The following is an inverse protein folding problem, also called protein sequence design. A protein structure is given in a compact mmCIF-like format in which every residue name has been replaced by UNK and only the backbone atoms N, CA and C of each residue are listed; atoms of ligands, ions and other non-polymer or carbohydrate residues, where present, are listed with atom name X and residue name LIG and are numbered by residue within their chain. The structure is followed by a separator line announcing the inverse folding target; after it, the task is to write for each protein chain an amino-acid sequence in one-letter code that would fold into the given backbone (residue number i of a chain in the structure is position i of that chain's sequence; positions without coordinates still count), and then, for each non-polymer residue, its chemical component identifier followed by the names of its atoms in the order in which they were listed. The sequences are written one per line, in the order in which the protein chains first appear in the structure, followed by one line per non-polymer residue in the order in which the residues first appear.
data_IF_611939489543
#
_entry.id   IF_611939489543
#
_cell.length_a   1.000
_cell.length_b   1.000
_cell.length_c   1.000
_cell.angle_alpha   90.00
_cell.angle_beta   90.00
_cell.angle_gamma   90.00
#
_symmetry.space_group_name_H-M   'P 1'
#
loop_
_entity.id
_entity.type
_entity.pdbx_description
1 polymer ?
#
# COMPACT_ATOMS: atom_id res chain seq x y z
N UNK A 1 16.04 -45.60 28.63
CA UNK A 1 16.65 -44.43 28.41
C UNK A 1 16.15 -43.74 27.12
N UNK A 2 15.00 -42.96 26.52
CA UNK A 2 14.89 -42.89 25.63
C UNK A 2 14.95 -41.25 25.44
N UNK A 3 15.59 -40.52 24.54
CA UNK A 3 15.90 -39.26 24.16
C UNK A 3 15.04 -38.19 24.01
N UNK A 4 14.73 -37.42 24.34
CA UNK A 4 13.45 -36.33 24.53
C UNK A 4 14.39 -35.05 23.46
N UNK A 5 13.84 -35.53 22.44
CA UNK A 5 13.69 -34.17 21.88
C UNK A 5 13.39 -33.01 21.38
N UNK A 6 14.01 -32.34 22.42
CA UNK A 6 14.07 -30.54 22.17
C UNK A 6 13.39 -30.07 20.82
N UNK A 7 12.29 -29.71 20.68
CA UNK A 7 11.82 -28.87 19.77
C UNK A 7 11.86 -27.60 20.06
N UNK A 8 13.38 -26.61 19.47
CA UNK A 8 13.30 -25.19 19.35
C UNK A 8 12.68 -24.51 18.59
N UNK A 9 11.25 -23.95 18.91
CA UNK A 9 10.55 -23.22 18.16
C UNK A 9 11.61 -22.15 18.12
N UNK A 10 12.06 -21.97 16.94
CA UNK A 10 12.24 -20.34 16.92
C UNK A 10 10.71 -19.25 16.40
N UNK A 11 10.53 -18.98 17.40
CA UNK A 11 9.82 -17.61 17.39
C UNK A 11 10.20 -16.56 16.47
N UNK A 12 10.10 -16.38 14.90
CA UNK A 12 10.85 -15.48 14.05
C UNK A 12 9.83 -14.22 14.51
N UNK A 13 10.69 -13.25 15.51
CA UNK A 13 9.87 -12.02 15.72
C UNK A 13 9.96 -11.39 14.63
N UNK A 14 9.16 -10.90 13.65
CA UNK A 14 9.45 -9.86 12.62
C UNK A 14 9.05 -8.30 12.85
N UNK A 15 10.61 -8.06 13.34
CA UNK A 15 10.41 -6.54 13.41
C UNK A 15 10.01 -5.85 12.51
N UNK A 16 8.80 -5.47 12.30
CA UNK A 16 8.27 -4.36 11.41
C UNK A 16 8.73 -2.93 12.19
N UNK A 17 10.10 -2.41 11.73
CA UNK A 17 10.09 -1.23 12.36
C UNK A 17 9.78 -0.23 11.16
N UNK A 18 8.13 0.25 11.50
CA UNK A 18 7.77 1.44 11.13
C UNK A 18 8.18 2.79 10.83
N UNK A 19 9.19 2.69 10.13
CA UNK A 19 9.84 3.83 9.86
C UNK A 19 8.54 4.75 8.76
N UNK A 20 7.92 5.51 9.20
CA UNK A 20 7.03 6.31 7.93
C UNK A 20 7.95 6.93 6.85
N UNK A 21 7.77 6.45 5.72
CA UNK A 21 8.29 6.52 4.66
C UNK A 21 8.44 7.82 3.97
N UNK A 22 7.20 8.68 4.35
CA UNK A 22 7.20 10.17 4.27
C UNK A 22 7.89 11.32 5.33
N UNK A 23 8.57 10.45 6.11
CA UNK A 23 9.24 11.57 7.01
C UNK A 23 10.66 11.73 6.57
N UNK A 24 10.86 11.40 5.17
CA UNK A 24 12.01 11.76 4.84
C UNK A 24 11.73 12.83 3.69
N UNK A 25 10.67 13.20 2.75
CA UNK A 25 10.03 14.22 2.29
C UNK A 25 10.64 15.72 3.28
N UNK A 26 11.96 16.31 2.60
CA UNK A 26 12.43 17.38 3.05
C UNK A 26 11.37 18.57 3.88
N UNK A 27 11.30 19.12 4.73
CA UNK A 27 10.70 20.38 5.24
C UNK A 27 11.10 21.45 3.72
N UNK A 28 10.20 21.95 2.47
CA UNK A 28 10.50 22.98 2.04
C UNK A 28 10.31 22.66 0.47
N UNK A 29 10.39 20.65 0.11
CA UNK A 29 10.35 20.26 -1.68
C UNK A 29 9.09 20.05 -1.74
N UNK A 30 8.54 21.29 -2.32
CA UNK A 30 6.94 21.25 -3.19
C UNK A 30 7.40 19.79 -4.22
N UNK A 31 6.33 18.83 -4.55
CA UNK A 31 6.63 17.94 -5.45
C UNK A 31 5.49 19.13 -6.85
N UNK A 32 6.09 18.49 -8.13
CA UNK A 32 5.80 18.66 -9.03
C UNK A 32 4.50 17.97 -9.23
N UNK A 33 3.20 18.44 -9.87
CA UNK A 33 1.94 18.06 -10.39
C UNK A 33 2.54 16.44 -11.08
N UNK A 34 3.63 16.47 -11.51
CA UNK A 34 4.29 15.27 -12.50
C UNK A 34 4.53 14.06 -11.48
N UNK A 35 5.52 14.36 -10.44
CA UNK A 35 5.82 13.45 -9.26
C UNK A 35 4.61 13.10 -8.40
N UNK A 36 3.70 14.23 -8.06
CA UNK A 36 2.56 13.41 -6.99
C UNK A 36 2.12 12.38 -7.96
N UNK A 37 1.59 12.20 -9.22
CA UNK A 37 1.32 11.46 -10.18
C UNK A 37 1.98 10.24 -10.35
N UNK A 38 3.38 10.42 -11.02
CA UNK A 38 4.61 9.39 -10.75
C UNK A 38 4.18 8.55 -9.30
N UNK A 39 3.88 8.92 -8.20
CA UNK A 39 3.87 9.13 -6.76
C UNK A 39 2.19 8.06 -6.78
N UNK A 40 1.46 8.42 -6.84
CA UNK A 40 0.04 7.56 -7.04
C UNK A 40 0.14 6.39 -8.08
N UNK A 41 0.59 6.52 -9.11
CA UNK A 41 0.94 5.27 -10.11
C UNK A 41 1.58 4.13 -9.46
N UNK A 42 2.71 4.74 -8.57
CA UNK A 42 3.56 3.59 -7.81
C UNK A 42 2.74 2.68 -6.82
N UNK A 43 1.96 3.86 -6.18
CA UNK A 43 1.35 2.92 -4.89
C UNK A 43 0.03 2.33 -5.68
N UNK A 44 -0.89 2.88 -6.94
CA UNK A 44 -1.66 1.98 -7.14
C UNK A 44 -0.95 0.47 -7.45
N UNK A 45 -0.03 0.29 -8.57
CA UNK A 45 0.64 -0.39 -8.62
C UNK A 45 1.16 -1.62 -8.07
N UNK A 46 1.39 -1.14 -6.49
CA UNK A 46 1.96 -1.79 -5.60
C UNK A 46 0.32 -2.73 -4.73
N UNK A 47 -0.39 -1.80 -4.65
CA UNK A 47 -1.32 -2.39 -4.12
C UNK A 47 -2.45 -3.42 -4.88
N UNK A 48 -2.25 -3.19 -6.27
CA UNK A 48 -2.39 -4.48 -7.20
C UNK A 48 -1.87 -5.30 -7.30
N UNK A 49 -0.62 -5.41 -7.48
CA UNK A 49 0.56 -6.71 -7.24
C UNK A 49 -0.08 -7.16 -6.06
N UNK A 50 -0.05 -6.11 -4.43
CA UNK A 50 -0.09 -7.23 -3.31
C UNK A 50 -1.60 -7.86 -3.47
N UNK A 51 -2.75 -7.29 -3.88
CA UNK A 51 -3.93 -7.66 -4.18
C UNK A 51 -4.29 -8.89 -4.65
N UNK A 52 -3.24 -9.42 -5.95
CA UNK A 52 -3.32 -9.78 -6.67
C UNK A 52 -2.80 -11.16 -6.43
N UNK A 53 -1.63 -11.04 -5.27
CA UNK A 53 -0.83 -12.39 -4.43
C UNK A 53 -1.90 -12.68 -3.31
N UNK A 54 -2.77 -11.88 -2.68
CA UNK A 54 -3.29 -11.88 -1.35
C UNK A 54 -4.82 -12.98 -2.23
N UNK A 55 -5.37 -13.02 -3.20
CA UNK A 55 -6.29 -13.59 -3.70
C UNK A 55 -5.81 -14.82 -4.02
N UNK A 56 -4.37 -14.91 -4.78
CA UNK A 56 -4.01 -16.34 -4.82
C UNK A 56 -3.74 -17.25 -3.92
N UNK A 57 -2.79 -16.39 -2.87
CA UNK A 57 -2.64 -17.26 -1.54
C UNK A 57 -3.49 -17.39 -0.23
N UNK A 58 -4.26 -16.37 0.24
CA UNK A 58 -4.91 -16.77 1.03
C UNK A 58 -6.53 -17.77 1.35
N UNK A 59 -7.04 -18.08 2.29
CA UNK A 59 -7.83 -19.39 2.32
C UNK A 59 -8.90 -18.64 3.05
N UNK A 60 -8.71 -17.23 3.35
CA UNK A 60 -9.49 -16.96 4.34
C UNK A 60 -10.77 -15.91 3.46
N UNK A 61 -12.05 -16.23 3.52
CA UNK A 61 -13.01 -15.26 2.57
C UNK A 61 -13.18 -13.63 2.75
N UNK A 62 -12.88 -13.29 3.66
CA UNK A 62 -13.08 -11.52 3.96
C UNK A 62 -11.30 -11.22 3.36
N UNK A 63 -10.68 -11.97 3.31
CA UNK A 63 -9.45 -11.17 2.82
C UNK A 63 -9.27 -11.28 1.05
N UNK A 64 -10.16 -12.28 0.99
CA UNK A 64 -10.10 -12.76 -0.61
C UNK A 64 -11.00 -11.80 -1.51
N UNK A 65 -12.27 -11.22 -0.39
CA UNK A 65 -13.23 -10.18 -0.89
C UNK A 65 -12.77 -8.58 -0.86
N UNK A 66 -11.73 -8.78 0.26
CA UNK A 66 -11.06 -6.84 0.60
C UNK A 66 -10.40 -7.07 -0.68
N UNK A 67 -9.41 -8.08 -0.78
CA UNK A 67 -8.01 -8.14 -1.74
C UNK A 67 -8.74 -8.05 -3.56
N UNK A 68 -10.15 -8.27 -3.46
CA UNK A 68 -11.12 -8.02 -5.00
C UNK A 68 -11.19 -7.03 -4.91
N UNK A 69 -11.73 -6.15 -3.91
CA UNK A 69 -11.96 -4.93 -3.70
C UNK A 69 -11.20 -3.88 -3.96
N UNK A 70 -9.79 -4.00 -3.37
CA UNK A 70 -8.78 -3.06 -3.77
C UNK A 70 -7.97 -3.54 -4.94
N UNK A 71 -8.07 -4.73 -5.55
CA UNK A 71 -7.61 -5.17 -7.10
C UNK A 71 -8.03 -3.92 -8.11
N UNK A 72 -9.86 -3.85 -7.66
CA UNK A 72 -10.67 -3.26 -8.88
C UNK A 72 -10.23 -2.04 -8.35
N UNK A 73 -10.68 -1.30 -7.35
CA UNK A 73 -10.88 -0.07 -7.03
C UNK A 73 -8.82 0.72 -7.29
N UNK A 74 -8.49 0.45 -7.10
CA UNK A 74 -6.69 0.70 -7.33
C UNK A 74 -6.24 0.35 -8.90
N UNK A 75 -7.28 -0.13 -9.51
CA UNK A 75 -6.81 -0.28 -11.25
C UNK A 75 -7.51 1.01 -11.68
N UNK A 76 -8.66 1.21 -11.35
CA UNK A 76 -9.51 2.44 -11.45
C UNK A 76 -8.93 3.84 -11.26
N UNK A 77 -8.40 3.94 -10.35
CA UNK A 77 -7.70 5.06 -9.28
C UNK A 77 -6.33 5.10 -10.42
N UNK A 78 -5.36 3.84 -10.80
CA UNK A 78 -4.54 4.38 -11.99
C UNK A 78 -4.92 4.57 -12.94
N UNK A 79 -6.03 4.61 -13.48
CA UNK A 79 -6.57 4.90 -14.85
C UNK A 79 -6.86 6.31 -15.24
N UNK A 80 -7.38 6.66 -14.00
CA UNK A 80 -7.93 7.97 -13.21
C UNK A 80 -6.97 8.97 -13.61
N UNK A 81 -5.29 8.46 -13.01
CA UNK A 81 -4.55 9.36 -12.85
C UNK A 81 -3.87 9.36 -14.08
N UNK A 82 -3.53 8.69 -14.86
CA UNK A 82 -2.90 8.28 -15.93
C UNK A 82 -3.74 9.85 -16.91
N UNK A 83 -4.69 9.24 -16.83
CA UNK A 83 -5.78 10.20 -17.76
C UNK A 83 -5.76 11.88 -17.56
N UNK A 84 -5.43 12.13 -15.99
CA UNK A 84 -5.80 12.89 -15.65
C UNK A 84 -4.16 13.88 -16.02
N UNK A 85 -3.19 13.19 -15.77
CA UNK A 85 -1.54 13.21 -16.40
C UNK A 85 -1.70 13.96 -17.97
N UNK A 86 -2.60 13.44 -18.79
CA UNK A 86 -2.62 13.23 -20.02
C UNK A 86 -3.69 14.85 -20.17
N UNK A 87 -4.90 15.11 -19.12
CA UNK A 87 -5.41 16.51 -19.60
C UNK A 87 -4.93 17.54 -19.32
N UNK A 88 -4.16 17.67 -18.07
CA UNK A 88 -3.06 18.54 -17.77
C UNK A 88 -2.04 18.64 -18.30
N UNK A 89 -1.86 17.82 -18.93
CA UNK A 89 -0.14 17.94 -19.85
C UNK A 89 0.88 17.58 -19.09
N UNK A 90 1.05 16.58 -18.11
CA UNK A 90 2.33 16.44 -17.78
C UNK A 90 3.09 14.92 -17.59
N UNK A 91 3.87 14.96 -17.90
CA UNK A 91 4.59 13.68 -17.92
C UNK A 91 4.97 12.84 -16.33
N UNK A 92 3.82 12.03 -16.42
CA UNK A 92 4.37 11.20 -15.07
C UNK A 92 4.93 9.84 -14.97
N UNK A 93 5.59 9.98 -16.30
CA UNK A 93 6.74 8.49 -16.52
C UNK A 93 7.88 8.93 -15.73
N UNK A 94 8.11 9.98 -15.04
CA UNK A 94 9.50 10.48 -14.56
C UNK A 94 9.60 9.95 -12.39
N UNK A 95 9.65 9.19 -12.67
CA UNK A 95 9.89 8.55 -10.74
C UNK A 95 10.96 9.14 -10.33
N UNK A 96 10.53 10.26 -8.82
CA UNK A 96 11.06 10.97 -8.43
C UNK A 96 11.88 9.77 -7.19
N UNK A 97 12.88 10.24 -6.51
CA UNK A 97 13.66 9.68 -5.79
C UNK A 97 12.80 8.68 -4.57
N UNK A 98 11.48 9.21 -4.55
CA UNK A 98 10.65 9.20 -3.07
C UNK A 98 10.17 7.93 -3.96
N UNK A 99 9.24 7.98 -5.11
CA UNK A 99 8.83 7.24 -6.00
C UNK A 99 9.70 5.28 -5.83
N UNK A 100 10.64 5.61 -6.20
CA UNK A 100 12.04 4.73 -6.62
C UNK A 100 12.16 4.07 -5.01
N UNK A 101 11.43 4.64 -4.31
CA UNK A 101 12.37 4.18 -2.80
C UNK A 101 10.65 3.22 -2.21
N UNK A 102 9.64 4.04 -2.44
CA UNK A 102 8.51 3.03 -2.27
C UNK A 102 8.54 1.56 -2.84
N UNK A 103 8.50 1.76 -4.30
CA UNK A 103 8.58 0.70 -5.37
C UNK A 103 9.91 -0.34 -4.97
N UNK A 104 10.78 -0.04 -4.06
CA UNK A 104 11.94 -1.06 -3.74
C UNK A 104 11.22 -1.60 -2.83
N UNK A 105 10.58 -0.70 -1.48
CA UNK A 105 10.01 -1.46 -0.21
C UNK A 105 8.98 -2.77 -0.54
N UNK A 106 7.95 -1.86 -1.89
CA UNK A 106 7.29 -2.79 -2.07
C UNK A 106 7.49 -4.32 -2.53
N UNK A 107 8.87 -4.30 -2.89
CA UNK A 107 9.66 -5.34 -3.74
C UNK A 107 9.86 -6.25 -2.26
N UNK A 108 10.86 -5.62 -1.79
CA UNK A 108 11.08 -6.34 -0.31
C UNK A 108 9.63 -6.77 0.14
N UNK A 109 8.54 -6.35 0.20
CA UNK A 109 7.46 -6.67 0.83
C UNK A 109 7.00 -7.44 0.13
N UNK A 110 7.25 -7.75 -0.96
CA UNK A 110 6.08 -8.77 -1.88
C UNK A 110 7.03 -10.29 -1.89
N UNK A 111 8.24 -10.25 -1.50
CA UNK A 111 9.38 -11.65 -1.39
C UNK A 111 8.94 -11.52 0.17
N UNK A 112 8.49 -11.24 0.82
CA UNK A 112 8.31 -11.52 2.05
C UNK A 112 7.00 -12.50 2.13
N UNK A 113 5.96 -11.80 1.64
CA UNK A 113 4.96 -11.88 1.53
C UNK A 113 4.62 -13.88 0.75
N UNK A 114 5.32 -13.32 -0.39
CA UNK A 114 5.28 -14.64 -1.48
C UNK A 114 6.57 -16.33 -0.06
N UNK A 115 6.97 -15.51 0.27
CA UNK A 115 7.83 -16.87 1.66
C UNK A 115 6.56 -17.03 2.78
N UNK A 116 5.96 -16.77 3.37
CA UNK A 116 4.96 -16.83 4.24
C UNK A 116 3.40 -17.93 3.59
N UNK A 117 2.60 -18.63 3.87
CA UNK A 117 1.30 -19.06 4.05
C UNK A 117 0.39 -19.05 5.07
N UNK A 118 -0.96 -19.14 4.93
CA UNK A 118 -1.77 -19.52 6.08
C UNK A 118 -1.88 -18.01 6.90
N UNK A 119 -2.20 -18.35 8.24
CA UNK A 119 -2.55 -16.87 9.30
C UNK A 119 -1.32 -16.25 9.18
N UNK A 120 -0.17 -16.70 8.72
CA UNK A 120 0.88 -15.59 8.80
C UNK A 120 1.30 -14.73 7.77
N UNK A 121 1.13 -15.59 6.98
CA UNK A 121 0.56 -14.55 5.37
C UNK A 121 -0.29 -13.68 5.38
N UNK A 122 -1.50 -14.21 6.25
CA UNK A 122 -3.24 -13.28 5.94
C UNK A 122 -2.65 -11.97 7.16
N UNK A 123 -1.64 -11.94 8.14
CA UNK A 123 -1.66 -10.67 9.08
C UNK A 123 -0.36 -10.11 8.11
N UNK A 124 0.73 -10.89 7.95
CA UNK A 124 1.31 -9.53 7.01
C UNK A 124 0.65 -9.04 6.03
N UNK A 125 -0.28 -9.52 4.89
CA UNK A 125 -0.97 -9.14 4.12
C UNK A 125 -1.42 -7.55 4.25
N UNK A 126 -2.62 -8.07 5.83
CA UNK A 126 -3.39 -7.12 6.41
C UNK A 126 -2.49 -5.85 6.96
N UNK A 127 -1.54 -6.17 7.51
CA UNK A 127 -0.61 -4.90 8.45
C UNK A 127 0.44 -4.36 7.00
N UNK A 128 0.02 -5.28 5.92
CA UNK A 128 1.70 -4.36 4.51
C UNK A 128 0.04 -3.09 4.16
N UNK A 129 -0.95 -3.89 4.17
CA UNK A 129 -2.17 -2.70 3.92
C UNK A 129 -2.65 -2.07 4.24
N UNK A 130 -2.73 -1.88 5.42
CA UNK A 130 -2.97 -0.71 6.72
C UNK A 130 -1.97 0.01 6.62
N UNK A 131 -0.48 -0.28 6.73
CA UNK A 131 0.53 0.69 6.35
C UNK A 131 0.45 1.11 5.01
N UNK A 132 0.53 0.93 3.96
CA UNK A 132 0.54 1.40 2.68
C UNK A 132 -0.81 2.27 2.72
N UNK A 133 -1.63 1.99 3.09
CA UNK A 133 -3.24 2.75 3.04
C UNK A 133 -2.67 4.40 3.97
N UNK A 134 -2.15 3.97 5.26
CA UNK A 134 -1.51 5.37 5.99
C UNK A 134 -1.09 6.20 5.41
N UNK A 135 0.33 5.98 4.52
CA UNK A 135 1.16 6.13 3.87
C UNK A 135 0.55 7.57 2.99
N UNK A 136 -0.22 6.53 2.09
CA UNK A 136 -0.63 7.17 1.18
C UNK A 136 -1.71 8.62 1.31
N UNK A 137 -2.17 8.14 2.59
CA UNK A 137 -3.44 9.31 3.13
C UNK A 137 -2.54 10.32 3.41
N UNK A 138 -1.22 10.05 4.52
CA UNK A 138 -0.52 11.09 4.48
C UNK A 138 0.22 12.00 3.51
N UNK A 139 0.58 11.58 2.60
CA UNK A 139 1.26 11.40 1.14
C UNK A 139 0.07 12.71 0.62
N UNK A 140 -1.24 12.60 0.38
CA UNK A 140 -1.85 12.72 -0.50
C UNK A 140 -2.25 14.60 0.83
N UNK A 141 -2.50 14.41 1.62
CA UNK A 141 -2.53 15.21 3.06
C UNK A 141 -1.40 16.58 2.90
N UNK A 142 -0.45 15.85 2.85
CA UNK A 142 1.21 16.82 2.58
C UNK A 142 1.26 17.51 1.06
N UNK A 143 0.30 17.02 0.27
CA UNK A 143 0.66 17.77 -1.35
C UNK A 143 -0.63 18.10 -1.61
N UNK A 144 -1.97 17.89 -1.59
CA UNK A 144 -2.91 18.35 -1.83
C UNK A 144 -3.31 20.11 -2.04
N UNK A 145 -2.47 21.06 -1.07
CA UNK A 145 -2.53 22.44 -1.05
C UNK A 145 -1.44 22.36 -1.64
N UNK A 146 -0.26 22.11 -2.25
CA UNK A 146 0.74 22.42 -2.84
C UNK A 146 0.79 22.13 -4.42
N UNK A 147 -0.34 21.48 -4.71
CA UNK A 147 -0.06 20.96 -6.25
C UNK A 147 -0.63 22.11 -7.20
N UNK A 148 0.22 22.35 -8.61
CA UNK A 148 -0.22 23.29 -9.20
C UNK A 148 -1.60 23.44 -10.34
N UNK A 149 -2.34 22.33 -10.08
CA UNK A 149 -3.16 22.42 -11.15
C UNK A 149 -4.52 21.96 -10.03
N UNK A 150 -5.43 22.91 -10.16
CA UNK A 150 -7.04 22.54 -9.65
C UNK A 150 -7.53 21.25 -9.90
N UNK A 151 -7.38 20.96 -10.96
CA UNK A 151 -7.83 19.16 -11.12
C UNK A 151 -7.24 18.40 -10.59
N UNK A 152 -6.05 18.45 -11.04
CA UNK A 152 -5.03 17.50 -9.71
C UNK A 152 -5.34 17.60 -8.10
N UNK A 153 -5.36 18.77 -7.44
CA UNK A 153 -6.09 19.18 -6.46
C UNK A 153 -7.60 18.33 -6.05
N UNK A 154 -8.75 18.86 -7.05
CA UNK A 154 -9.70 18.11 -6.93
C UNK A 154 -9.63 16.75 -6.43
N UNK A 155 -9.33 15.93 -7.57
CA UNK A 155 -9.10 14.58 -7.45
C UNK A 155 -7.98 13.57 -6.10
N UNK A 156 -6.88 14.73 -5.57
CA UNK A 156 -6.08 14.72 -4.23
C UNK A 156 -7.54 14.48 -3.26
N UNK A 157 -8.62 15.00 -3.34
CA UNK A 157 -9.54 15.46 -2.48
C UNK A 157 -10.74 14.04 -2.21
N UNK A 158 -11.23 13.77 -3.52
CA UNK A 158 -11.45 12.25 -3.76
C UNK A 158 -10.71 11.41 -3.35
N UNK A 159 -9.95 10.81 -3.98
CA UNK A 159 -9.22 10.02 -3.41
C UNK A 159 -8.54 9.68 -2.07
N UNK A 160 -8.24 10.87 -1.05
CA UNK A 160 -8.45 11.04 0.30
C UNK A 160 -9.19 10.04 1.07
N UNK A 161 -10.68 10.70 0.24
CA UNK A 161 -11.78 9.62 1.22
C UNK A 161 -11.90 8.29 0.86
N UNK A 162 -11.55 7.59 -0.70
CA UNK A 162 -10.92 6.14 -0.31
C UNK A 162 -10.36 5.52 0.04
N UNK A 163 -8.77 6.52 0.21
CA UNK A 163 -7.62 5.96 0.81
C UNK A 163 -8.24 5.45 2.34
N UNK A 164 -8.93 6.91 2.90
CA UNK A 164 -9.83 6.42 4.35
C UNK A 164 -10.52 5.54 4.66
N UNK A 165 -11.41 5.22 3.69
CA UNK A 165 -12.62 3.81 3.43
C UNK A 165 -11.69 2.70 3.42
N UNK A 166 -10.80 2.49 2.66
CA UNK A 166 -9.59 1.44 2.30
C UNK A 166 -8.83 0.75 3.47
N UNK A 167 -8.38 1.86 4.45
CA UNK A 167 -7.55 2.31 5.40
C UNK A 167 -8.54 0.91 6.83
N UNK A 168 -9.63 1.87 6.84
CA UNK A 168 -10.60 1.26 7.73
C UNK A 168 -11.27 0.11 7.72
N UNK A 169 -11.25 0.04 6.13
CA UNK A 169 -11.74 -1.76 6.15
C UNK A 169 -10.94 -2.69 5.88
N UNK A 170 -9.52 -2.43 5.67
CA UNK A 170 -8.11 -2.93 5.96
C UNK A 170 -8.53 -3.71 7.64
N UNK A 171 -8.24 -2.54 8.62
CA UNK A 171 -8.25 -2.44 10.09
C UNK A 171 -9.27 -3.50 10.35
N UNK A 172 -10.82 -3.38 9.99
CA UNK A 172 -12.07 -4.28 10.32
C UNK A 172 -11.08 -5.79 9.62
N UNK A 173 -11.00 -5.69 8.65
CA UNK A 173 -10.83 -7.19 8.28
C UNK A 173 -9.32 -7.87 8.93
N UNK A 174 -8.84 -7.28 9.42
CA UNK A 174 -7.41 -8.03 10.04
C UNK A 174 -8.09 -8.03 11.52
N UNK A 175 -8.83 -7.35 12.05
CA UNK A 175 -10.00 -7.83 13.39
C UNK A 175 -10.63 -9.46 13.71
N UNK A 176 -11.06 -8.73 11.92
CA UNK A 176 -12.45 -10.40 11.86
C UNK A 176 -11.26 -11.37 11.93
N UNK A 177 -10.23 -11.32 11.25
CA UNK A 177 -9.55 -12.59 11.05
C UNK A 177 -8.36 -12.88 12.14
N UNK A 178 -7.84 -11.86 12.90
CA UNK A 178 -6.97 -11.94 14.09
C UNK A 178 -7.60 -12.63 15.14
N UNK A 179 -9.04 -12.62 15.26
CA UNK A 179 -9.84 -13.08 16.15
C UNK A 179 -10.20 -14.58 16.30
N UNK A 180 -10.37 -15.36 14.89
CA UNK A 180 -10.06 -16.57 14.52
C UNK A 180 -8.62 -17.10 15.09
N UNK A 181 -7.76 -16.68 15.13
CA UNK A 181 -6.26 -17.55 15.44
C UNK A 181 -6.11 -16.91 17.00
#
# INVERSE_FOLDING_TARGET
MKPQTTIISIAATVILSGCSLFQSVMPGTTLSDANVLAMLNVINLSEIDSADLAKEKTSAAEIRIFASQMLNEHTAMLQESRQLAQQINVDDSQMPALALTVGKRHQEMMEELRSLSGANFDQAYLKYQIQMHKQAIDLVQKTADSVGDFRLQYHLEQLLQDLITHSSLATAVERQVVARY
#
